data_IF_139161276207
#
_entry.id   IF_139161276207
#
_cell.length_a   1.000
_cell.length_b   1.000
_cell.length_c   1.000
_cell.angle_alpha   90.00
_cell.angle_beta   90.00
_cell.angle_gamma   90.00
#
_symmetry.space_group_name_H-M   'P 1'
#
loop_
_entity.id
_entity.type
_entity.pdbx_description
1 polymer ?
#
# COMPACT_ATOMS: atom_id res chain seq x y z
N UNK A 1 4.97 12.42 -6.56
CA UNK A 1 4.64 12.83 -5.38
C UNK A 1 3.14 12.22 -5.57
N UNK A 2 2.24 11.96 -6.47
CA UNK A 2 1.27 10.97 -6.70
C UNK A 2 1.05 10.08 -6.58
N UNK A 3 0.56 8.89 -6.19
CA UNK A 3 0.56 7.40 -6.08
C UNK A 3 -0.92 6.87 -6.45
N UNK A 4 -1.48 6.90 -7.95
CA UNK A 4 -3.10 6.33 -7.97
C UNK A 4 -2.37 4.57 -8.08
N UNK A 5 -2.75 3.79 -6.88
CA UNK A 5 -3.07 2.41 -6.25
C UNK A 5 -4.32 1.73 -6.97
N UNK A 6 -5.01 1.99 -6.79
CA UNK A 6 -6.53 0.98 -7.74
C UNK A 6 -6.85 0.80 -6.35
N UNK A 7 -6.74 -0.82 -6.74
CA UNK A 7 -7.12 -1.92 -5.09
C UNK A 7 -6.24 -2.28 -4.87
N UNK A 8 -4.54 -1.97 -5.35
CA UNK A 8 -3.93 -2.20 -4.88
C UNK A 8 -3.31 -2.07 -3.50
N UNK A 9 -3.03 -0.72 -3.00
CA UNK A 9 -2.79 -0.34 -1.51
C UNK A 9 -3.96 1.06 -1.08
N UNK A 10 -4.26 1.00 -0.10
CA UNK A 10 -5.03 2.50 0.69
C UNK A 10 -4.47 2.68 1.22
N UNK A 11 -5.04 3.95 2.08
CA UNK A 11 -4.72 4.23 3.47
C UNK A 11 -5.89 3.87 4.48
N UNK A 12 -5.50 3.16 5.54
CA UNK A 12 -6.69 2.56 6.44
C UNK A 12 -6.03 3.53 7.93
N UNK A 13 -7.37 4.72 8.09
CA UNK A 13 -7.71 5.14 9.24
C UNK A 13 -7.39 4.55 10.44
N UNK A 14 -8.03 3.11 10.50
CA UNK A 14 -8.07 2.62 11.55
C UNK A 14 -6.46 2.25 12.56
N UNK A 15 -6.23 1.81 11.30
CA UNK A 15 -4.84 1.50 11.46
C UNK A 15 -3.45 2.13 11.62
N UNK A 16 -3.57 3.51 11.37
CA UNK A 16 -3.35 4.81 10.60
C UNK A 16 -1.99 4.42 9.98
N UNK A 17 -2.21 3.22 8.46
CA UNK A 17 -1.30 3.37 7.97
C UNK A 17 -1.91 2.22 6.70
N UNK A 18 -1.09 2.75 5.69
CA UNK A 18 -1.27 1.75 4.38
C UNK A 18 -1.36 -0.14 4.33
N UNK A 19 -2.41 -0.08 3.63
CA UNK A 19 -2.65 -1.50 3.65
C UNK A 19 -3.16 -2.00 2.11
N UNK A 20 -3.35 -3.38 1.83
CA UNK A 20 -3.30 -3.99 1.10
C UNK A 20 -4.50 -5.24 1.39
N UNK A 21 -5.25 -5.59 0.22
CA UNK A 21 -6.92 -6.46 0.59
C UNK A 21 -6.42 -7.82 0.50
N UNK A 22 -6.00 -8.73 1.38
CA UNK A 22 -6.29 -9.91 1.49
C UNK A 22 -7.04 -10.58 1.34
N UNK A 23 -8.47 -10.47 1.65
CA UNK A 23 -9.71 -11.21 1.71
C UNK A 23 -10.19 -11.18 0.35
N UNK A 24 -9.54 -10.25 -1.11
CA UNK A 24 -10.13 -10.07 -1.94
C UNK A 24 -9.61 -10.55 -3.28
N UNK A 25 -8.32 -10.85 -2.33
CA UNK A 25 -6.77 -10.80 -3.53
C UNK A 25 -7.03 -12.54 -3.98
N UNK A 26 -8.45 -12.93 -4.96
CA UNK A 26 -8.57 -14.29 -5.47
C UNK A 26 -7.13 -14.84 -6.32
N UNK A 27 -6.40 -13.74 -7.14
CA UNK A 27 -5.58 -14.12 -7.93
C UNK A 27 -4.46 -14.98 -7.40
N UNK A 28 -3.47 -14.41 -6.64
CA UNK A 28 -2.37 -14.62 -5.87
C UNK A 28 -1.84 -13.48 -4.85
N UNK A 29 -1.72 -14.31 -3.96
CA UNK A 29 -1.39 -13.48 -2.98
C UNK A 29 0.23 -12.76 -2.69
N UNK A 30 0.93 -13.91 -3.09
CA UNK A 30 2.30 -13.46 -3.49
C UNK A 30 3.62 -12.80 -4.63
N UNK A 31 1.61 -12.96 -6.19
CA UNK A 31 2.18 -11.85 -6.96
C UNK A 31 1.47 -10.56 -6.50
N UNK A 32 1.18 -10.19 -5.45
CA UNK A 32 0.43 -9.43 -5.18
C UNK A 32 1.91 -8.30 -4.15
N UNK A 33 2.64 -9.38 -3.06
CA UNK A 33 3.11 -8.83 -2.53
C UNK A 33 4.46 -8.46 -3.46
N UNK A 34 4.97 -9.02 -4.36
CA UNK A 34 5.98 -8.97 -5.58
C UNK A 34 5.74 -7.38 -6.21
N UNK A 35 4.44 -7.76 -6.58
CA UNK A 35 3.86 -6.18 -7.16
C UNK A 35 4.29 -5.10 -6.19
N UNK A 36 3.96 -5.14 -4.93
CA UNK A 36 4.03 -3.97 -3.77
C UNK A 36 5.23 -3.78 -3.54
N UNK A 37 6.56 -4.47 -3.50
CA UNK A 37 7.73 -4.40 -3.24
C UNK A 37 7.96 -3.70 -4.64
N UNK A 38 7.92 -3.73 -5.45
CA UNK A 38 8.47 -2.32 -6.44
C UNK A 38 7.42 -1.33 -6.68
N UNK A 39 6.66 -0.93 -5.67
CA UNK A 39 6.47 0.18 -5.22
C UNK A 39 7.26 1.01 -4.25
N UNK A 40 8.38 0.33 -3.58
CA UNK A 40 9.50 0.99 -2.91
C UNK A 40 10.72 1.55 -3.43
N UNK A 41 10.57 1.88 -5.32
CA UNK A 41 11.75 2.25 -6.29
C UNK A 41 10.72 3.75 -6.15
N UNK A 42 9.68 3.78 -5.76
CA UNK A 42 9.24 5.33 -5.60
C UNK A 42 8.53 6.27 -5.15
N UNK A 43 9.04 7.64 -5.57
CA UNK A 43 8.84 8.91 -3.85
C UNK A 43 7.38 9.20 -4.15
N UNK A 44 6.46 9.03 -3.24
CA UNK A 44 5.24 9.77 -3.28
C UNK A 44 5.09 10.09 -1.92
N UNK A 45 3.86 10.90 -1.93
CA UNK A 45 3.42 11.63 -0.95
C UNK A 45 1.76 11.45 -0.46
N UNK A 46 1.48 10.99 -1.45
CA UNK A 46 -0.09 10.94 -1.75
C UNK A 46 -0.51 9.68 -2.27
N UNK A 47 -1.22 9.07 -1.52
CA UNK A 47 -1.88 8.10 -2.63
C UNK A 47 -3.72 7.70 -2.45
N UNK A 48 -4.02 7.24 -3.73
CA UNK A 48 -4.98 7.56 -4.64
C UNK A 48 -5.92 6.69 -4.69
N UNK A 49 -6.31 5.50 -3.92
CA UNK A 49 -6.89 4.51 -4.02
C UNK A 49 -8.34 4.20 -4.98
N UNK A 50 -8.51 3.16 -5.73
CA UNK A 50 -9.95 3.62 -6.02
C UNK A 50 -10.73 2.82 -4.74
N UNK A 51 -10.67 2.15 -3.81
CA UNK A 51 -11.23 1.93 -2.51
C UNK A 51 -10.63 2.26 -1.44
N UNK A 52 -11.26 2.30 0.05
CA UNK A 52 -10.38 3.19 1.35
C UNK A 52 -10.21 4.46 0.85
N UNK A 53 -9.14 4.71 1.64
CA UNK A 53 -8.93 6.58 1.81
C UNK A 53 -7.83 6.99 1.48
N UNK A 54 -7.78 8.33 0.79
CA UNK A 54 -7.03 9.15 -0.17
C UNK A 54 -5.96 9.53 1.49
N UNK A 55 -4.79 9.25 1.67
CA UNK A 55 -4.10 10.37 2.44
C UNK A 55 -2.78 10.84 1.76
N UNK A 56 -1.96 11.89 2.53
CA UNK A 56 -1.38 12.44 1.99
C UNK A 56 -0.30 12.79 3.88
N UNK A 57 1.26 11.94 3.14
CA UNK A 57 2.16 12.25 4.46
C UNK A 57 3.60 12.85 3.29
N UNK A 58 4.80 12.91 4.11
CA UNK A 58 5.53 13.55 3.42
C UNK A 58 6.35 11.65 3.18
N UNK A 59 7.18 11.76 2.21
CA UNK A 59 7.90 10.80 1.34
C UNK A 59 8.43 9.50 2.33
N UNK A 60 9.11 10.41 3.50
CA UNK A 60 9.83 9.26 4.10
C UNK A 60 8.76 8.48 5.43
N UNK A 61 7.33 9.07 5.87
CA UNK A 61 6.47 8.71 6.14
C UNK A 61 5.75 7.60 5.63
N UNK A 62 5.58 8.23 3.73
CA UNK A 62 4.96 6.81 3.21
C UNK A 62 5.63 5.81 2.78
N UNK A 63 7.03 5.86 2.51
CA UNK A 63 7.76 4.72 2.79
C UNK A 63 7.86 3.71 3.81
N UNK A 64 8.12 4.22 5.27
CA UNK A 64 7.68 3.45 5.97
C UNK A 64 6.60 2.81 6.33
N UNK A 65 5.34 3.26 5.94
CA UNK A 65 3.86 2.72 5.80
C UNK A 65 3.98 2.31 4.61
N UNK A 66 4.95 2.13 3.99
CA UNK A 66 4.67 0.73 2.39
C UNK A 66 5.66 -0.47 2.92
N UNK A 67 6.67 0.24 3.79
CA UNK A 67 7.54 -1.00 4.47
C UNK A 67 6.56 -2.37 5.32
N UNK A 68 6.32 -1.08 6.69
CA UNK A 68 5.22 -1.72 6.97
C UNK A 68 4.25 -2.73 6.12
N UNK A 69 3.59 -2.34 5.74
CA UNK A 69 2.74 -3.04 4.63
C UNK A 69 3.25 -4.27 4.06
N UNK A 70 3.85 -4.02 3.68
CA UNK A 70 5.00 -5.46 2.71
C UNK A 70 4.96 -6.26 3.96
N UNK A 71 5.90 -5.69 5.31
CA UNK A 71 6.39 -6.86 5.93
C UNK A 71 5.18 -7.65 6.57
N UNK A 72 4.08 -7.16 6.44
CA UNK A 72 2.90 -7.51 7.13
C UNK A 72 2.47 -8.55 6.40
N UNK A 73 1.99 -7.85 5.08
CA UNK A 73 1.69 -9.14 3.79
C UNK A 73 2.50 -10.41 3.66
N UNK A 74 3.77 -10.32 4.08
CA UNK A 74 4.83 -11.25 4.00
C UNK A 74 4.56 -12.74 4.99
N UNK A 75 3.61 -11.85 6.46
CA UNK A 75 2.98 -12.81 7.34
C UNK A 75 1.79 -13.58 7.14
N UNK A 76 1.04 -13.61 5.73
CA UNK A 76 0.23 -14.21 5.59
C UNK A 76 -0.05 -14.95 4.49
#
# INVERSE_FOLDING_TARGET
KFLFTGDHLAWSPNRETLMAFRSVCWYSWEAQNRSMERLLHYEFEWVLPGHGRIHHDNRENMRAHLERCIEWMKTR
#
